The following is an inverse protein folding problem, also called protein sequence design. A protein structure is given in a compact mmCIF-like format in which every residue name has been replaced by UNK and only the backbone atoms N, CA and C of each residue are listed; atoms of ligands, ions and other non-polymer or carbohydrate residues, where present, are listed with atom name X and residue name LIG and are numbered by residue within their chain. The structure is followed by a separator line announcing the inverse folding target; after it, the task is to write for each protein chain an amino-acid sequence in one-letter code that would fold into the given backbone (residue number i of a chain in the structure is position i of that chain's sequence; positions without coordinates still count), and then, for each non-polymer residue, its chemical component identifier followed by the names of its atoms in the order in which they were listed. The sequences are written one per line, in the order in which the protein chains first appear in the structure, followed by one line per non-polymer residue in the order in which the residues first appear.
data_IF_128692526145
#
_entry.id   IF_128692526145
#
_cell.length_a   1.000
_cell.length_b   1.000
_cell.length_c   1.000
_cell.angle_alpha   90.00
_cell.angle_beta   90.00
_cell.angle_gamma   90.00
#
_symmetry.space_group_name_H-M   'P 1'
#
loop_
_entity.id
_entity.type
_entity.pdbx_description
1 polymer ?
#
# COMPACT_ATOMS: atom_id res chain seq x y z
N UNK A 1 11.60 -40.42 14.38
CA UNK A 1 11.90 -39.65 13.39
C UNK A 1 10.95 -38.60 13.63
N UNK A 2 11.15 -37.61 13.79
CA UNK A 2 10.25 -36.58 13.78
C UNK A 2 9.89 -35.84 12.87
N UNK A 3 8.83 -36.13 11.95
CA UNK A 3 8.46 -35.28 10.48
C UNK A 3 8.04 -33.94 10.76
N UNK A 4 8.89 -33.16 11.05
CA UNK A 4 8.62 -31.54 11.14
C UNK A 4 7.67 -30.80 9.51
N UNK A 5 6.18 -31.35 9.57
CA UNK A 5 5.66 -30.28 8.44
C UNK A 5 5.80 -29.01 8.82
N UNK A 6 6.08 -28.31 7.74
CA UNK A 6 6.79 -27.10 7.66
C UNK A 6 5.59 -26.45 7.80
N UNK A 7 5.23 -25.74 8.83
CA UNK A 7 3.91 -24.52 8.81
C UNK A 7 4.15 -24.04 8.13
N UNK A 8 3.36 -23.79 6.78
CA UNK A 8 3.57 -22.23 5.42
C UNK A 8 2.72 -21.62 6.44
N UNK A 9 4.12 -20.73 6.97
CA UNK A 9 3.33 -19.69 7.70
C UNK A 9 3.30 -18.26 6.01
N UNK A 10 1.63 -18.22 6.23
CA UNK A 10 1.39 -17.06 5.35
C UNK A 10 2.02 -15.92 6.38
N UNK A 11 2.26 -14.68 5.78
CA UNK A 11 2.93 -13.84 6.68
C UNK A 11 1.76 -12.79 5.88
N UNK A 12 0.95 -11.95 6.98
CA UNK A 12 0.23 -10.83 6.39
C UNK A 12 1.58 -9.51 6.20
N UNK A 13 1.46 -8.79 5.34
CA UNK A 13 2.98 -7.99 5.14
C UNK A 13 1.79 -6.56 4.78
N UNK A 14 2.29 -5.90 5.96
CA UNK A 14 1.79 -4.36 6.12
C UNK A 14 2.62 -3.22 5.64
N UNK A 15 2.66 -2.24 4.67
CA UNK A 15 3.50 -1.26 4.27
C UNK A 15 2.45 0.06 4.97
N UNK A 16 3.42 0.79 5.77
CA UNK A 16 2.87 2.31 5.84
C UNK A 16 4.04 3.34 5.61
N UNK A 17 3.35 4.33 4.86
CA UNK A 17 4.37 5.84 4.59
C UNK A 17 3.44 6.96 4.73
N UNK A 18 4.00 7.94 5.32
CA UNK A 18 3.61 9.33 5.36
C UNK A 18 4.28 9.71 3.62
N UNK A 19 3.08 10.54 2.96
CA UNK A 19 2.90 11.21 1.93
C UNK A 19 3.29 12.43 1.84
N UNK A 20 3.33 13.22 2.94
CA UNK A 20 3.37 14.63 3.66
C UNK A 20 2.75 15.42 2.47
N UNK A 21 1.46 15.07 1.95
CA UNK A 21 0.34 15.81 1.09
C UNK A 21 1.15 15.87 -0.38
N UNK A 22 2.36 15.52 -0.67
CA UNK A 22 2.78 15.43 -2.03
C UNK A 22 2.05 14.78 -3.04
N UNK A 23 1.45 15.31 -3.70
CA UNK A 23 0.78 14.38 -5.19
C UNK A 23 1.35 13.72 -5.95
N UNK A 24 2.47 13.99 -6.20
CA UNK A 24 3.45 13.32 -7.12
C UNK A 24 3.95 12.21 -5.96
N UNK A 25 4.00 12.29 -5.35
CA UNK A 25 5.06 11.10 -4.13
C UNK A 25 3.30 10.00 -4.25
N UNK A 26 2.13 10.60 -3.94
CA UNK A 26 1.14 9.39 -4.41
C UNK A 26 1.18 9.40 -5.75
N UNK A 27 0.90 9.89 -6.93
CA UNK A 27 0.70 9.16 -7.72
C UNK A 27 2.08 8.28 -8.12
N UNK A 28 3.47 8.43 -7.72
CA UNK A 28 4.41 7.67 -7.95
C UNK A 28 4.37 6.18 -7.40
N UNK A 29 3.35 6.30 -6.36
CA UNK A 29 3.44 5.00 -5.58
C UNK A 29 2.18 4.36 -5.93
N UNK A 30 1.34 4.87 -5.88
CA UNK A 30 0.01 4.17 -7.25
C UNK A 30 0.33 3.84 -8.32
N UNK A 31 0.58 4.52 -9.44
CA UNK A 31 0.93 3.89 -10.59
C UNK A 31 2.25 3.38 -11.09
N UNK A 32 3.39 3.63 -10.44
CA UNK A 32 4.80 3.46 -10.98
C UNK A 32 5.06 2.40 -9.78
N UNK A 33 4.75 1.86 -8.63
CA UNK A 33 5.86 1.69 -7.78
C UNK A 33 5.25 -0.28 -7.63
N UNK A 34 5.91 -0.93 -7.52
CA UNK A 34 6.00 -2.33 -7.64
C UNK A 34 5.82 -2.81 -6.28
N UNK A 35 5.57 -1.92 -4.87
CA UNK A 35 5.27 -2.37 -3.72
C UNK A 35 4.29 -2.58 -3.72
N UNK A 36 3.16 -2.16 -4.33
CA UNK A 36 1.51 -2.62 -4.31
C UNK A 36 1.85 -4.15 -4.87
N UNK A 37 2.72 -5.06 -5.25
CA UNK A 37 2.90 -6.34 -5.36
C UNK A 37 3.25 -7.09 -4.81
N UNK A 38 4.05 -6.76 -3.70
CA UNK A 38 4.65 -7.25 -2.56
C UNK A 38 4.29 -7.05 -0.95
N UNK A 39 3.00 -6.32 -0.87
CA UNK A 39 2.39 -5.81 0.54
C UNK A 39 0.72 -6.13 0.27
N UNK A 40 0.37 -6.45 1.40
CA UNK A 40 -1.14 -6.94 1.61
C UNK A 40 -1.99 -5.81 1.54
N UNK A 41 -1.31 -5.19 2.69
CA UNK A 41 -1.74 -4.02 2.78
C UNK A 41 -0.84 -2.76 2.99
N UNK A 42 -1.22 -1.56 2.23
CA UNK A 42 -0.33 -0.29 2.28
C UNK A 42 -1.67 0.81 3.42
N UNK A 43 -0.95 1.55 4.40
CA UNK A 43 -0.97 2.24 5.01
C UNK A 43 -0.65 3.57 4.80
N UNK A 44 -1.70 4.87 4.41
CA UNK A 44 -1.07 5.98 4.24
C UNK A 44 -1.43 6.98 5.17
N UNK A 45 -0.53 7.81 5.16
CA UNK A 45 -0.75 9.15 6.18
C UNK A 45 -0.46 10.55 5.61
N UNK A 46 -1.07 10.86 5.72
CA UNK A 46 -0.93 13.03 4.80
C UNK A 46 -1.09 12.26 3.03
N UNK A 47 -1.96 11.70 2.89
CA UNK A 47 -2.57 11.53 1.26
C UNK A 47 -2.57 13.15 0.69
N UNK A 48 -2.05 13.16 -0.30
CA UNK A 48 -2.41 14.42 -1.73
C UNK A 48 -4.17 13.78 -1.67
N UNK A 49 -5.05 14.95 -1.20
CA UNK A 49 -6.60 14.62 -1.25
C UNK A 49 -7.04 15.67 -2.00
N UNK A 50 -7.49 15.56 -3.38
CA UNK A 50 -7.55 16.64 -4.45
C UNK A 50 -9.56 17.14 -4.24
N UNK A 51 -9.56 18.08 -2.93
CA UNK A 51 -10.38 18.58 -2.63
C UNK A 51 -11.14 18.80 -3.89
N UNK A 52 -11.05 19.59 -5.00
CA UNK A 52 -11.93 20.04 -6.37
C UNK A 52 -12.39 18.48 -6.75
N UNK A 53 -11.65 17.32 -7.02
CA UNK A 53 -12.83 16.50 -7.70
C UNK A 53 -12.81 15.64 -6.82
N UNK A 54 -13.40 15.75 -5.94
CA UNK A 54 -14.46 14.72 -5.17
C UNK A 54 -15.53 14.63 -4.96
N UNK A 55 -16.56 15.04 -6.07
CA UNK A 55 -17.91 15.06 -6.20
C UNK A 55 -17.73 14.16 -7.57
N UNK A 56 -17.13 13.74 -8.51
CA UNK A 56 -17.61 12.60 -9.52
C UNK A 56 -17.24 11.29 -9.36
N UNK A 57 -18.22 10.52 -9.00
CA UNK A 57 -18.58 9.39 -9.15
C UNK A 57 -19.04 9.05 -10.70
N UNK A 58 -18.75 9.14 -11.28
CA UNK A 58 -19.10 8.61 -13.38
C UNK A 58 -19.35 7.18 -13.64
#
# INVERSE_FOLDING_TARGET
MSSTTSANTMHLRIWQQNLNTSPLAQHSLLTSSPIAKDWDIIALQEPSINTIRNTIST
#
